data_IF_421080206900
#
_entry.id   IF_421080206900
#
_cell.length_a   1.000
_cell.length_b   1.000
_cell.length_c   1.000
_cell.angle_alpha   90.00
_cell.angle_beta   90.00
_cell.angle_gamma   90.00
#
_symmetry.space_group_name_H-M   'P 1'
#
loop_
_entity.id
_entity.type
_entity.pdbx_description
1 polymer ?
#
# COMPACT_ATOMS: atom_id res chain seq x y z
N UNK A 1 4.97 -30.93 34.57
CA UNK A 1 4.60 -31.08 33.52
C UNK A 1 4.74 -30.28 31.90
N UNK A 2 4.86 -31.18 30.87
CA UNK A 2 5.84 -31.24 29.48
C UNK A 2 4.85 -29.74 28.27
N UNK A 3 6.24 -29.25 28.14
CA UNK A 3 5.12 -28.25 26.86
C UNK A 3 5.71 -28.82 25.45
N UNK A 4 4.07 -28.66 25.11
CA UNK A 4 4.19 -29.12 23.29
C UNK A 4 4.30 -28.60 22.50
N UNK A 5 5.56 -29.30 21.83
CA UNK A 5 6.22 -29.52 20.63
C UNK A 5 5.26 -28.87 19.30
N UNK A 6 5.37 -27.59 19.15
CA UNK A 6 4.77 -27.28 17.50
C UNK A 6 5.68 -28.16 16.44
N UNK A 7 5.42 -28.67 15.93
CA UNK A 7 6.08 -29.52 14.58
C UNK A 7 5.30 -29.09 13.51
N UNK A 8 5.96 -27.99 12.56
CA UNK A 8 5.77 -28.11 11.10
C UNK A 8 6.13 -29.06 10.41
N UNK A 9 5.14 -29.55 9.48
CA UNK A 9 5.57 -31.08 8.62
C UNK A 9 5.01 -29.92 7.23
N UNK A 10 5.62 -29.91 6.29
CA UNK A 10 5.07 -29.76 4.92
C UNK A 10 4.21 -30.58 4.28
N UNK A 11 3.17 -29.93 3.91
CA UNK A 11 1.99 -30.47 2.79
C UNK A 11 2.39 -31.39 1.84
N UNK A 12 1.90 -32.48 1.22
CA UNK A 12 2.60 -33.20 0.51
C UNK A 12 1.27 -32.80 -0.84
N UNK A 13 1.56 -33.08 -2.31
CA UNK A 13 0.66 -33.05 -3.53
C UNK A 13 -0.49 -34.49 -3.34
N UNK A 14 -1.38 -34.35 -3.34
CA UNK A 14 -2.68 -34.97 -3.50
C UNK A 14 -3.12 -34.51 -5.08
N UNK A 15 -3.09 -35.67 -5.99
CA UNK A 15 -3.87 -35.24 -7.07
C UNK A 15 -5.44 -35.90 -7.00
N UNK A 16 -6.41 -35.42 -7.69
CA UNK A 16 -7.38 -35.67 -7.64
C UNK A 16 -8.07 -35.66 -9.12
N UNK A 17 -8.59 -36.69 -9.31
CA UNK A 17 -9.28 -37.39 -10.48
C UNK A 17 -10.78 -36.76 -10.85
N UNK A 18 -11.24 -36.52 -12.22
CA UNK A 18 -12.66 -35.95 -12.27
C UNK A 18 -13.37 -37.00 -12.69
N UNK A 19 -14.55 -37.19 -11.66
CA UNK A 19 -15.65 -37.59 -12.18
C UNK A 19 -16.56 -37.59 -10.89
N UNK A 20 -17.57 -36.65 -10.55
CA UNK A 20 -18.98 -36.83 -10.05
C UNK A 20 -19.68 -35.79 -10.04
N UNK A 21 -21.15 -36.30 -11.03
CA UNK A 21 -21.98 -35.67 -11.02
C UNK A 21 -22.82 -35.06 -10.23
N UNK A 22 -22.96 -34.11 -9.25
CA UNK A 22 -24.18 -33.89 -8.43
C UNK A 22 -25.38 -32.81 -9.45
N UNK A 23 -26.57 -33.46 -9.26
CA UNK A 23 -28.13 -32.91 -9.71
C UNK A 23 -28.49 -32.05 -8.53
N UNK A 24 -28.17 -30.38 -8.56
CA UNK A 24 -28.85 -30.02 -7.89
C UNK A 24 -30.39 -29.97 -8.30
N UNK A 25 -31.07 -29.58 -7.48
CA UNK A 25 -32.70 -29.45 -8.00
C UNK A 25 -32.95 -27.84 -8.22
N UNK A 26 -34.06 -27.84 -9.42
CA UNK A 26 -34.10 -26.53 -10.12
C UNK A 26 -34.81 -25.45 -9.15
N UNK A 27 -34.92 -25.08 -7.42
CA UNK A 27 -35.86 -23.99 -7.54
C UNK A 27 -35.34 -23.15 -6.55
N UNK A 28 -33.91 -22.58 -6.67
CA UNK A 28 -33.16 -21.47 -6.20
C UNK A 28 -32.67 -20.83 -7.50
N UNK A 29 -33.22 -20.64 -8.48
CA UNK A 29 -33.29 -19.80 -9.82
C UNK A 29 -33.80 -18.35 -9.47
N UNK A 30 -34.83 -18.15 -8.79
CA UNK A 30 -35.50 -16.63 -8.62
C UNK A 30 -34.56 -15.45 -7.79
N UNK A 31 -33.82 -16.11 -6.75
CA UNK A 31 -33.20 -15.24 -5.39
C UNK A 31 -31.80 -15.02 -6.06
N UNK A 32 -31.04 -15.81 -6.82
CA UNK A 32 -29.92 -15.72 -7.66
C UNK A 32 -29.56 -14.29 -8.12
N UNK A 33 -30.68 -13.97 -9.19
CA UNK A 33 -29.72 -13.06 -10.06
C UNK A 33 -29.70 -11.48 -9.25
N UNK A 34 -30.60 -11.26 -8.28
CA UNK A 34 -30.69 -10.11 -7.56
C UNK A 34 -29.40 -9.96 -6.47
N UNK A 35 -29.23 -11.03 -6.17
CA UNK A 35 -27.64 -11.31 -5.21
C UNK A 35 -26.28 -10.88 -6.37
N UNK A 36 -26.59 -11.77 -7.40
CA UNK A 36 -25.51 -11.27 -8.55
C UNK A 36 -25.43 -10.22 -9.15
N UNK A 37 -26.22 -9.19 -9.23
CA UNK A 37 -26.08 -8.23 -9.86
C UNK A 37 -25.72 -6.90 -8.82
N UNK A 38 -26.25 -7.31 -7.40
CA UNK A 38 -25.67 -6.57 -6.42
C UNK A 38 -24.11 -7.09 -6.12
N UNK A 39 -23.76 -8.12 -6.37
CA UNK A 39 -22.29 -8.47 -6.18
C UNK A 39 -21.38 -8.06 -7.84
N UNK A 40 -22.19 -8.03 -8.63
CA UNK A 40 -21.47 -7.13 -9.80
C UNK A 40 -21.48 -5.98 -9.08
N UNK A 41 -22.64 -5.19 -8.90
CA UNK A 41 -22.21 -3.52 -9.38
C UNK A 41 -21.23 -3.29 -7.31
N UNK A 42 -21.40 -3.82 -6.64
CA UNK A 42 -20.22 -3.75 -5.45
C UNK A 42 -18.97 -4.55 -6.23
N UNK A 43 -18.88 -5.44 -6.81
CA UNK A 43 -17.47 -5.65 -7.69
C UNK A 43 -17.30 -4.87 -8.30
N UNK A 44 -17.92 -3.54 -9.46
CA UNK A 44 -17.43 -2.95 -10.07
C UNK A 44 -17.06 -1.73 -9.14
N UNK A 45 -17.45 -1.21 -8.00
CA UNK A 45 -16.96 -0.10 -7.31
C UNK A 45 -15.98 -0.78 -6.45
N UNK A 46 -15.88 -1.70 -5.85
CA UNK A 46 -14.25 -1.98 -5.38
C UNK A 46 -13.19 -2.16 -6.40
N UNK A 47 -13.40 -2.50 -7.83
CA UNK A 47 -12.35 -2.23 -8.81
C UNK A 47 -12.22 -0.68 -9.03
N UNK A 48 -13.40 0.00 -9.06
CA UNK A 48 -12.73 1.80 -9.55
C UNK A 48 -11.92 2.37 -8.35
N UNK A 49 -12.49 1.70 -6.90
CA UNK A 49 -12.00 1.94 -5.37
C UNK A 49 -10.10 1.45 -5.78
N UNK A 50 -9.83 0.47 -5.80
CA UNK A 50 -8.25 -0.15 -6.08
C UNK A 50 -7.84 0.05 -7.21
N UNK A 51 -8.56 0.51 -8.56
CA UNK A 51 -7.72 0.89 -9.58
C UNK A 51 -7.50 2.76 -9.04
N UNK A 52 -8.42 3.18 -8.63
CA UNK A 52 -7.75 4.47 -8.18
C UNK A 52 -6.53 5.02 -7.12
N UNK A 53 -6.81 3.30 -6.56
CA UNK A 53 -5.61 3.73 -5.22
C UNK A 53 -3.86 3.39 -5.53
N UNK A 54 -3.46 2.63 -6.40
CA UNK A 54 -2.70 2.10 -6.90
C UNK A 54 -1.63 2.94 -7.80
N UNK A 55 -2.61 3.91 -8.83
CA UNK A 55 -1.65 4.80 -9.76
C UNK A 55 -1.52 6.16 -9.20
N UNK A 56 -2.04 6.09 -7.62
CA UNK A 56 -1.43 7.47 -7.01
C UNK A 56 -0.28 6.91 -6.38
N UNK A 57 0.06 5.75 -5.86
CA UNK A 57 1.08 5.31 -5.37
C UNK A 57 2.49 5.05 -6.28
N UNK A 58 2.23 4.87 -7.66
CA UNK A 58 3.29 4.76 -8.64
C UNK A 58 3.64 6.43 -9.04
N UNK A 59 2.76 7.50 -9.35
CA UNK A 59 2.62 8.70 -9.09
C UNK A 59 3.34 9.77 -7.87
N UNK A 60 2.96 8.62 -6.50
CA UNK A 60 4.00 9.38 -5.37
C UNK A 60 5.18 8.72 -5.41
N UNK A 61 5.57 7.70 -6.04
CA UNK A 61 7.10 7.32 -6.13
C UNK A 61 7.76 7.93 -7.20
N UNK A 62 7.30 7.85 -8.48
CA UNK A 62 7.71 9.11 -9.78
C UNK A 62 7.76 10.51 -9.02
N UNK A 63 7.15 10.64 -8.16
CA UNK A 63 7.12 12.58 -8.25
C UNK A 63 8.03 12.59 -6.79
N UNK A 64 8.54 12.02 -6.22
CA UNK A 64 9.50 11.52 -5.04
C UNK A 64 10.49 10.97 -4.90
N UNK A 65 10.89 10.53 -6.38
CA UNK A 65 12.12 9.82 -7.08
C UNK A 65 12.93 11.25 -7.07
N UNK A 66 12.31 12.37 -7.32
CA UNK A 66 13.32 13.94 -7.63
C UNK A 66 13.74 13.93 -6.02
N UNK A 67 15.00 14.22 -5.63
CA UNK A 67 15.72 15.13 -4.81
C UNK A 67 14.91 16.04 -4.54
N UNK A 68 14.87 17.43 -5.27
CA UNK A 68 14.18 18.39 -4.71
C UNK A 68 12.73 18.05 -4.00
N UNK A 69 11.79 17.63 -5.00
CA UNK A 69 10.66 17.13 -4.06
C UNK A 69 10.82 16.19 -2.86
N UNK A 70 11.85 15.85 -2.45
CA UNK A 70 12.15 14.92 -1.04
C UNK A 70 12.67 15.91 -0.08
N UNK A 71 13.13 16.73 -0.52
CA UNK A 71 13.89 18.25 0.19
C UNK A 71 12.78 19.09 0.54
N UNK A 72 11.97 19.16 -0.54
CA UNK A 72 10.81 19.92 0.11
C UNK A 72 9.87 19.54 0.93
N UNK A 73 9.39 18.54 0.93
CA UNK A 73 8.89 17.34 1.65
C UNK A 73 9.66 17.13 3.08
N UNK A 74 10.82 17.45 2.99
CA UNK A 74 11.46 17.13 4.88
C UNK A 74 11.26 18.56 5.32
N UNK A 75 11.63 19.53 4.37
CA UNK A 75 11.49 20.94 5.36
C UNK A 75 9.86 20.98 5.47
N UNK A 76 8.81 20.54 4.56
CA UNK A 76 7.82 20.36 5.38
C UNK A 76 7.60 20.50 6.59
N UNK A 77 7.73 18.97 7.01
CA UNK A 77 8.15 18.33 7.87
C UNK A 77 8.50 18.39 9.14
N UNK A 78 9.16 19.19 8.95
CA UNK A 78 10.45 19.82 10.14
C UNK A 78 10.43 21.10 10.29
N UNK A 79 9.57 21.52 9.81
CA UNK A 79 9.91 23.37 9.76
C UNK A 79 11.45 23.59 9.33
N UNK A 80 12.12 23.19 8.60
CA UNK A 80 13.31 23.36 8.39
C UNK A 80 13.11 24.05 6.79
N UNK A 81 14.42 24.56 6.51
CA UNK A 81 14.93 25.17 5.16
C UNK A 81 16.15 24.47 4.49
N UNK A 82 16.59 23.21 4.29
CA UNK A 82 17.64 23.26 3.94
C UNK A 82 17.32 23.31 2.10
N UNK A 83 18.50 23.86 1.50
CA UNK A 83 18.43 24.38 0.19
C UNK A 83 18.81 23.11 -0.55
N UNK A 84 20.47 22.43 0.26
CA UNK A 84 21.29 21.67 -1.27
C UNK A 84 21.02 20.28 -0.81
N UNK A 85 20.50 19.83 -2.11
CA UNK A 85 19.76 18.71 -2.54
C UNK A 85 20.78 17.42 -2.71
N UNK A 86 22.29 18.27 -2.57
CA UNK A 86 23.95 16.77 -2.35
C UNK A 86 23.40 16.10 -1.11
N UNK A 87 23.26 16.93 -0.40
CA UNK A 87 22.95 16.42 0.96
C UNK A 87 21.85 15.13 1.48
N UNK A 88 21.35 15.19 0.43
CA UNK A 88 19.93 13.72 0.40
C UNK A 88 20.78 12.35 -0.40
N UNK A 89 20.60 11.43 0.53
CA UNK A 89 20.97 10.29 -0.14
C UNK A 89 19.78 9.46 -0.38
N UNK A 90 19.28 9.28 -1.57
CA UNK A 90 18.38 8.55 -1.52
C UNK A 90 18.48 6.94 -1.32
N UNK A 91 17.93 6.22 -0.55
CA UNK A 91 17.76 4.77 0.20
C UNK A 91 16.50 3.65 -0.54
N UNK A 92 15.50 4.55 -1.74
CA UNK A 92 14.40 3.80 -1.61
C UNK A 92 14.55 2.58 -2.48
N UNK A 93 13.55 1.45 -1.86
CA UNK A 93 14.21 -0.18 -1.80
C UNK A 93 13.30 -0.29 -3.55
N UNK A 94 13.82 -0.27 -4.80
CA UNK A 94 13.17 -0.62 -5.91
C UNK A 94 12.92 -2.08 -6.23
N UNK A 95 12.55 -2.75 -5.25
CA UNK A 95 12.21 -4.46 -5.57
C UNK A 95 12.97 -5.40 -6.72
N UNK A 96 14.19 -5.45 -7.01
CA UNK A 96 14.90 -5.72 -6.70
C UNK A 96 15.03 -7.47 -6.93
N UNK A 97 15.78 -8.68 -7.65
CA UNK A 97 15.52 -9.68 -7.69
C UNK A 97 15.42 -10.50 -6.29
N UNK A 98 16.46 -9.89 -5.35
CA UNK A 98 16.40 -10.33 -3.92
C UNK A 98 15.83 -9.89 -2.99
N UNK A 99 15.13 -8.38 -3.14
CA UNK A 99 14.44 -8.25 -1.98
C UNK A 99 12.70 -8.16 -2.30
N UNK A 100 12.12 -8.83 -1.70
CA UNK A 100 10.86 -8.99 -1.27
C UNK A 100 9.94 -7.83 -1.28
N UNK A 101 10.62 -6.68 -0.99
CA UNK A 101 9.76 -5.64 -0.25
C UNK A 101 10.08 -4.02 -0.93
N UNK A 102 9.35 -3.57 -1.42
CA UNK A 102 9.45 -2.18 -1.87
C UNK A 102 8.83 -1.36 -1.20
N UNK A 103 9.46 0.33 -1.29
CA UNK A 103 9.15 1.10 -0.31
C UNK A 103 8.61 1.94 -1.31
N UNK A 104 7.70 3.24 -0.84
CA UNK A 104 7.44 4.54 -1.94
C UNK A 104 8.48 5.17 -2.00
N UNK A 105 9.09 6.02 -1.11
CA UNK A 105 10.28 6.77 -0.87
C UNK A 105 11.02 7.03 0.30
N UNK A 106 12.12 6.56 0.23
CA UNK A 106 13.11 6.50 1.68
C UNK A 106 14.63 7.22 1.28
N UNK A 107 15.35 7.99 2.06
CA UNK A 107 16.14 9.06 2.12
C UNK A 107 17.08 9.38 3.19
N UNK A 108 18.05 9.37 3.53
CA UNK A 108 19.09 10.14 4.23
C UNK A 108 19.53 11.13 4.29
N UNK A 109 19.30 12.16 5.56
CA UNK A 109 19.54 13.44 5.38
C UNK A 109 20.40 13.60 6.69
N UNK A 110 21.43 14.63 6.91
CA UNK A 110 22.34 14.58 8.32
C UNK A 110 22.23 13.34 9.41
N UNK A 111 22.16 12.11 9.14
CA UNK A 111 22.12 10.66 10.08
C UNK A 111 20.45 10.85 10.29
N UNK A 112 19.50 11.44 9.70
CA UNK A 112 17.97 10.74 9.95
C UNK A 112 17.79 9.89 8.51
N UNK A 113 17.27 8.75 8.55
CA UNK A 113 16.80 7.63 7.58
C UNK A 113 14.91 8.09 7.51
N UNK A 114 14.51 9.07 6.54
CA UNK A 114 13.34 8.92 6.29
C UNK A 114 12.84 7.85 5.54
N UNK A 115 11.41 7.41 5.92
CA UNK A 115 10.76 6.44 5.25
C UNK A 115 9.14 6.74 5.13
N UNK A 116 8.98 7.01 3.48
CA UNK A 116 8.20 7.50 3.48
C UNK A 116 7.02 6.30 2.85
N UNK A 117 5.25 6.45 2.81
CA UNK A 117 4.33 5.21 2.40
C UNK A 117 3.12 5.85 1.70
N UNK A 118 2.65 5.71 0.96
CA UNK A 118 1.40 6.58 0.73
C UNK A 118 0.37 5.68 0.86
N UNK A 119 -0.83 5.65 1.16
CA UNK A 119 -2.01 4.67 1.53
C UNK A 119 -3.15 5.51 1.05
N UNK A 120 -4.28 4.48 -0.08
CA UNK A 120 -5.75 4.83 -0.53
C UNK A 120 -6.32 4.63 0.23
N UNK A 121 -5.86 2.98 1.31
CA UNK A 121 -6.73 2.50 2.02
C UNK A 121 -6.48 2.26 3.42
N UNK A 122 -7.16 1.92 4.37
CA UNK A 122 -6.99 1.89 6.10
C UNK A 122 -6.09 0.65 5.84
N UNK A 123 -4.77 0.74 6.75
CA UNK A 123 -3.85 0.00 6.85
C UNK A 123 -3.57 -0.07 8.10
N UNK A 124 -3.91 -0.49 9.05
CA UNK A 124 -3.26 -1.32 10.57
C UNK A 124 -1.92 -1.75 10.57
N UNK A 125 -1.30 -2.64 9.67
CA UNK A 125 -0.08 -3.17 9.55
C UNK A 125 1.04 -2.28 9.21
N UNK A 126 1.19 -1.18 8.68
CA UNK A 126 1.58 -0.34 8.34
C UNK A 126 3.53 -0.28 9.89
N UNK A 127 3.37 -0.55 10.78
CA UNK A 127 4.64 -0.78 11.68
C UNK A 127 5.23 -1.84 11.15
N UNK A 128 4.21 -3.18 11.17
CA UNK A 128 5.02 -4.24 10.54
C UNK A 128 5.64 -3.91 9.36
N UNK A 129 4.91 -3.37 8.22
CA UNK A 129 5.81 -3.15 6.70
C UNK A 129 7.09 -2.72 7.32
N UNK A 130 7.01 -1.71 7.81
CA UNK A 130 7.87 -0.58 7.97
C UNK A 130 9.04 -1.40 9.22
N UNK A 131 8.77 -2.30 9.56
CA UNK A 131 10.02 -3.12 10.50
C UNK A 131 10.60 -3.77 9.03
N UNK A 132 10.08 -4.34 8.20
CA UNK A 132 10.53 -4.99 7.20
C UNK A 132 11.33 -3.93 5.93
N UNK A 133 10.80 -2.75 6.19
CA UNK A 133 11.52 -1.90 4.41
C UNK A 133 12.67 -1.56 5.86
N UNK A 134 12.92 -1.55 6.88
CA UNK A 134 14.15 -0.33 7.84
C UNK A 134 15.11 -1.32 7.45
N UNK A 135 14.91 -2.54 8.00
CA UNK A 135 15.55 -3.85 8.32
C UNK A 135 16.54 -4.38 7.19
N UNK A 136 15.51 -4.18 5.32
CA UNK A 136 16.01 -4.50 4.22
C UNK A 136 16.86 -2.88 3.71
N UNK A 137 16.91 -1.49 4.37
CA UNK A 137 17.40 -0.38 4.28
C UNK A 137 18.61 -0.70 5.30
N UNK A 138 18.82 -1.02 5.94
CA UNK A 138 19.65 -1.05 6.87
C UNK A 138 20.59 -2.23 6.74
N UNK A 139 20.38 -3.19 5.89
CA UNK A 139 21.26 -4.18 5.11
C UNK A 139 21.77 -3.69 4.00
N UNK A 140 21.34 -3.07 3.45
CA UNK A 140 22.25 -1.96 2.43
C UNK A 140 23.38 -1.53 2.83
N UNK A 141 22.90 -0.80 3.79
CA UNK A 141 24.13 0.59 4.47
C UNK A 141 25.12 -0.27 4.84
N UNK A 142 24.50 -0.99 5.71
CA UNK A 142 25.74 -1.70 6.97
C UNK A 142 26.18 -3.09 6.32
N UNK A 143 27.04 -3.82 5.78
CA UNK A 143 27.95 -4.94 5.78
C UNK A 143 27.55 -5.87 6.77
N UNK A 144 27.13 -7.47 6.87
CA UNK A 144 27.51 -7.95 7.18
C UNK A 144 28.58 -7.94 8.44
N UNK A 145 29.63 -8.10 7.96
CA UNK A 145 30.80 -8.22 8.48
C UNK A 145 31.20 -6.57 9.25
N UNK A 146 30.66 -5.58 8.95
CA UNK A 146 30.53 -4.84 10.08
C UNK A 146 29.58 -4.62 11.39
N UNK A 147 28.72 -5.46 11.05
CA UNK A 147 27.75 -6.03 12.63
C UNK A 147 28.91 -6.77 13.69
N UNK A 148 29.97 -7.54 13.48
CA UNK A 148 30.99 -7.95 13.89
C UNK A 148 32.12 -7.01 14.59
N UNK A 149 32.06 -6.05 14.39
CA UNK A 149 32.75 -4.85 14.95
C UNK A 149 32.91 -4.84 16.33
N UNK A 150 34.21 -4.77 17.14
CA UNK A 150 33.91 -4.38 18.62
C UNK A 150 33.45 -3.18 18.90
N UNK A 151 33.44 -1.89 18.29
CA UNK A 151 33.13 -0.90 18.50
C UNK A 151 31.58 -0.61 18.25
N UNK A 152 30.72 -0.03 18.62
CA UNK A 152 29.31 0.11 18.48
C UNK A 152 29.61 0.84 17.35
N UNK A 153 28.29 0.58 16.38
CA UNK A 153 27.73 0.94 15.06
C UNK A 153 27.15 2.74 15.29
N UNK A 154 27.39 3.35 14.82
CA UNK A 154 25.79 3.96 14.90
C UNK A 154 25.67 4.33 13.55
N UNK A 155 24.09 3.93 13.78
CA UNK A 155 22.79 4.25 13.02
C UNK A 155 22.29 5.27 12.89
N UNK A 156 21.93 5.41 11.71
CA UNK A 156 21.09 6.92 11.22
C UNK A 156 19.23 6.96 12.19
N UNK A 157 18.97 7.78 12.53
CA UNK A 157 17.63 7.65 13.52
C UNK A 157 16.38 7.52 12.17
N UNK A 158 15.54 6.67 12.65
CA UNK A 158 14.34 6.24 11.57
C UNK A 158 13.60 6.76 11.60
N UNK A 159 12.45 7.42 10.86
CA UNK A 159 11.41 8.33 10.95
C UNK A 159 10.52 7.44 9.92
N UNK A 160 9.48 7.13 10.22
CA UNK A 160 8.05 6.57 9.26
C UNK A 160 6.95 7.22 9.27
N UNK A 161 7.00 7.38 8.21
CA UNK A 161 5.45 7.73 7.59
C UNK A 161 4.73 7.71 6.99
N UNK A 162 3.71 8.06 7.08
CA UNK A 162 2.55 7.46 6.12
C UNK A 162 1.55 8.75 5.68
N UNK A 163 1.55 8.90 4.80
CA UNK A 163 0.52 9.98 3.59
C UNK A 163 -0.77 9.04 3.30
N UNK A 164 -1.81 8.99 4.42
CA UNK A 164 -3.50 8.60 4.23
C UNK A 164 -4.37 9.58 3.31
N UNK A 165 -4.39 8.82 1.94
CA UNK A 165 -5.25 9.71 0.89
C UNK A 165 -6.73 9.25 0.60
N UNK A 166 -6.61 8.04 1.38
CA UNK A 166 -8.49 7.36 1.24
C UNK A 166 -9.48 8.15 1.44
N UNK A 167 -10.56 7.20 0.32
CA UNK A 167 -11.82 8.32 0.71
C UNK A 167 -12.57 7.25 1.96
N UNK A 168 -11.96 6.88 3.07
CA UNK A 168 -12.69 5.98 4.04
C UNK A 168 -12.70 6.68 5.61
N UNK A 169 -13.18 7.50 5.99
CA UNK A 169 -12.97 8.10 7.37
C UNK A 169 -12.12 7.09 8.19
N UNK A 170 -10.59 7.21 8.10
CA UNK A 170 -9.49 6.04 8.96
C UNK A 170 -9.21 7.45 10.43
N UNK A 171 -8.52 8.40 9.95
CA UNK A 171 -7.97 9.29 10.85
C UNK A 171 -8.30 10.56 10.92
N UNK A 172 -8.58 11.85 11.63
CA UNK A 172 -9.03 13.21 11.09
C UNK A 172 -7.45 14.02 10.96
N UNK A 173 -6.56 14.30 11.38
CA UNK A 173 -5.69 14.93 10.94
C UNK A 173 -3.99 14.29 11.09
N UNK A 174 -3.56 13.48 12.03
CA UNK A 174 -2.69 12.90 12.60
C UNK A 174 -2.86 12.22 13.77
N UNK A 175 -2.03 10.88 13.32
CA UNK A 175 -2.22 9.60 14.31
C UNK A 175 -0.84 8.95 14.44
N UNK A 176 -0.45 8.52 15.56
CA UNK A 176 0.34 7.33 15.72
C UNK A 176 0.33 5.66 16.51
N UNK A 177 0.29 4.86 14.94
CA UNK A 177 0.20 3.75 15.05
C UNK A 177 1.73 2.88 15.59
N UNK A 178 1.15 2.06 16.34
CA UNK A 178 2.24 1.34 17.01
C UNK A 178 2.59 -0.15 16.58
N UNK A 179 4.13 -0.69 16.64
CA UNK A 179 3.83 -2.32 17.06
C UNK A 179 3.44 -3.02 17.55
N UNK A 180 3.65 -2.32 19.19
CA UNK A 180 3.12 -2.65 20.32
C UNK A 180 1.59 -3.31 19.93
N UNK A 181 0.75 -2.28 19.26
CA UNK A 181 -0.59 -2.35 18.97
C UNK A 181 -1.13 -3.59 18.10
N UNK A 182 -0.24 -4.40 17.70
CA UNK A 182 -0.22 -5.46 16.95
C UNK A 182 0.02 -6.98 17.67
N UNK A 183 0.46 -6.47 18.93
CA UNK A 183 1.15 -7.69 19.92
C UNK A 183 -0.36 -8.64 20.44
N UNK A 184 -0.35 -9.98 19.93
CA UNK A 184 -1.67 -11.01 20.39
C UNK A 184 -1.69 -10.22 22.03
N UNK A 185 -0.70 -10.46 23.18
CA UNK A 185 -0.37 -10.38 24.25
C UNK A 185 -0.25 -8.42 24.86
N UNK A 186 -0.96 -8.20 25.26
CA UNK A 186 -0.66 -6.52 25.63
C UNK A 186 0.62 -6.31 27.13
N UNK A 187 1.37 -5.45 26.88
CA UNK A 187 2.85 -5.11 27.86
C UNK A 187 2.66 -3.83 27.74
N UNK A 188 3.20 -3.20 28.95
CA UNK A 188 3.30 -1.94 28.91
C UNK A 188 4.61 -1.67 28.63
N UNK A 189 5.84 -2.47 28.34
CA UNK A 189 6.67 -2.47 28.28
C UNK A 189 7.52 -3.46 27.14
N UNK A 190 7.30 -3.15 25.78
CA UNK A 190 7.59 -4.02 24.88
C UNK A 190 9.23 -3.90 24.52
N UNK A 191 9.73 -4.56 24.79
CA UNK A 191 11.55 -5.04 23.78
C UNK A 191 11.60 -4.57 22.48
N UNK A 192 10.65 -4.48 22.06
CA UNK A 192 10.60 -4.04 20.59
C UNK A 192 9.36 -2.62 20.12
N UNK A 193 9.63 -1.87 19.93
CA UNK A 193 8.36 -0.98 19.41
C UNK A 193 9.04 0.15 18.07
N UNK A 194 7.89 0.19 17.54
CA UNK A 194 7.85 0.75 16.06
C UNK A 194 6.91 1.75 15.69
N UNK A 195 7.46 2.95 15.66
CA UNK A 195 5.90 4.21 15.69
C UNK A 195 5.81 4.74 14.42
N UNK A 196 4.62 4.71 13.83
CA UNK A 196 4.27 5.42 12.33
C UNK A 196 3.43 6.65 12.63
N UNK A 197 4.07 7.62 12.31
CA UNK A 197 3.30 8.73 11.91
C UNK A 197 2.33 8.67 10.91
N UNK A 198 1.29 8.82 10.71
CA UNK A 198 0.55 8.55 10.16
C UNK A 198 -0.30 9.94 9.40
N UNK A 199 -0.47 10.85 8.68
CA UNK A 199 -0.85 11.50 7.91
C UNK A 199 -1.80 11.82 6.99
N UNK A 200 -3.14 12.16 7.67
CA UNK A 200 -3.87 12.53 6.12
C UNK A 200 -4.10 13.47 5.69
N UNK A 201 -4.20 13.61 3.95
CA UNK A 201 -3.77 14.44 3.94
C UNK A 201 -4.70 14.95 2.75
N UNK A 202 -6.04 14.78 3.13
CA UNK A 202 -7.25 14.99 2.28
C UNK A 202 -7.06 16.40 3.01
N UNK A 203 -8.32 17.11 1.81
CA UNK A 203 -8.95 18.42 1.96
C UNK A 203 -8.02 19.10 2.79
N UNK A 204 -7.98 19.72 3.47
CA UNK A 204 -6.73 21.34 4.21
C UNK A 204 -5.75 20.55 5.07
N UNK A 205 -5.44 19.92 4.93
CA UNK A 205 -4.07 19.01 5.61
C UNK A 205 -3.37 20.14 5.91
N UNK A 206 -2.53 20.25 7.29
CA UNK A 206 -1.45 21.68 7.06
C UNK A 206 -0.32 21.20 6.27
N UNK A 207 0.02 20.28 6.45
CA UNK A 207 1.40 19.90 5.78
C UNK A 207 0.98 20.61 4.42
N UNK A 208 -0.05 20.65 3.04
CA UNK A 208 -0.57 20.56 1.78
C UNK A 208 0.10 22.51 1.89
N UNK A 209 -0.03 23.14 3.25
CA UNK A 209 0.30 24.43 2.83
C UNK A 209 1.38 24.67 3.15
N UNK A 210 2.28 23.61 3.58
CA UNK A 210 4.21 23.98 3.62
C UNK A 210 4.77 23.47 2.45
N UNK A 211 4.38 22.25 1.85
CA UNK A 211 4.61 21.39 0.87
C UNK A 211 3.92 21.49 -0.56
N UNK A 212 4.48 22.48 -1.36
CA UNK A 212 3.98 22.94 -2.88
C UNK A 212 3.72 21.60 -3.30
N UNK A 213 4.90 20.37 -3.38
CA UNK A 213 4.80 19.44 -4.62
C UNK A 213 3.54 18.69 -3.95
N UNK A 214 3.48 18.13 -2.54
CA UNK A 214 2.14 17.50 -1.97
C UNK A 214 0.70 17.78 -2.11
N UNK A 215 0.50 18.99 -1.62
CA UNK A 215 -0.53 19.72 -2.54
C UNK A 215 -0.75 19.87 -3.97
N UNK A 216 0.29 19.63 -5.41
CA UNK A 216 0.28 19.66 -6.22
C UNK A 216 -0.18 18.50 -6.57
N UNK A 217 0.35 17.50 -5.60
CA UNK A 217 0.20 15.94 -5.83
C UNK A 217 -1.15 15.65 -5.51
N UNK A 218 -1.49 16.24 -4.58
CA UNK A 218 -3.16 15.82 -3.73
C UNK A 218 -4.34 16.41 -4.96
N UNK A 219 -4.19 18.02 -5.72
CA UNK A 219 -4.89 18.10 -6.58
C UNK A 219 -5.21 17.73 -7.84
N UNK A 220 -4.03 16.64 -8.40
CA UNK A 220 -4.43 15.85 -9.52
C UNK A 220 -5.11 14.67 -9.16
N UNK A 221 -4.58 14.49 -7.64
CA UNK A 221 -5.70 13.06 -7.27
C UNK A 221 -7.05 13.60 -7.12
N UNK A 222 -7.60 14.53 -6.53
CA UNK A 222 -9.05 15.16 -6.87
C UNK A 222 -9.68 15.14 -8.00
N UNK A 223 -8.81 15.95 -9.07
CA UNK A 223 -9.28 15.77 -10.24
C UNK A 223 -9.41 14.37 -11.37
N UNK A 224 -9.01 13.75 -11.20
CA UNK A 224 -8.52 12.41 -11.29
C UNK A 224 -10.23 11.74 -10.81
N UNK A 225 -10.09 11.52 -9.12
CA UNK A 225 -11.06 11.39 -8.48
C UNK A 225 -12.59 11.60 -9.17
N UNK A 226 -12.70 12.88 -9.15
CA UNK A 226 -13.93 13.19 -9.74
C UNK A 226 -14.28 13.51 -11.21
N UNK A 227 -13.58 12.74 -11.67
CA UNK A 227 -13.60 12.48 -13.18
C UNK A 227 -13.94 10.98 -13.06
N UNK A 228 -13.86 10.32 -12.27
CA UNK A 228 -13.85 8.75 -12.40
C UNK A 228 -15.36 8.47 -11.57
N UNK A 229 -15.61 9.32 -10.25
CA UNK A 229 -16.34 8.87 -9.25
C UNK A 229 -17.66 9.63 -9.93
N UNK A 230 -17.39 10.92 -9.95
CA UNK A 230 -18.39 11.92 -10.84
C UNK A 230 -19.27 12.05 -12.57
N UNK A 231 -18.00 12.31 -13.13
CA UNK A 231 -18.10 11.90 -14.35
C UNK A 231 -18.17 10.49 -14.97
N UNK A 232 -18.20 9.32 -14.44
CA UNK A 232 -18.14 7.95 -14.57
C UNK A 232 -17.45 7.56 -15.83
N UNK A 233 -16.30 8.48 -15.83
CA UNK A 233 -15.25 8.07 -17.18
C UNK A 233 -13.88 6.76 -16.70
N UNK A 234 -13.70 6.39 -17.67
CA UNK A 234 -12.65 5.22 -17.48
C UNK A 234 -11.31 6.11 -17.17
N UNK A 235 -10.66 5.06 -16.03
CA UNK A 235 -9.46 5.80 -15.44
C UNK A 235 -8.63 6.50 -16.59
N UNK A 236 -7.98 6.19 -18.02
CA UNK A 236 -7.50 6.34 -18.95
C UNK A 236 -7.49 7.63 -18.93
N UNK A 237 -9.15 8.17 -19.50
CA UNK A 237 -9.32 9.25 -19.84
C UNK A 237 -9.67 9.96 -19.05
N UNK A 238 -9.72 9.92 -17.34
CA UNK A 238 -9.89 10.64 -16.36
C UNK A 238 -8.06 10.53 -15.83
N UNK A 239 -7.63 9.85 -16.01
CA UNK A 239 -6.16 10.62 -15.64
C UNK A 239 -5.85 10.91 -17.15
N UNK A 240 -5.87 11.07 -18.02
CA UNK A 240 -5.15 12.03 -18.92
C UNK A 240 -5.69 13.52 -19.31
N UNK A 241 -7.41 13.80 -19.33
CA UNK A 241 -7.99 14.67 -18.82
C UNK A 241 -6.98 15.77 -17.23
N UNK A 242 -7.26 14.89 -16.53
CA UNK A 242 -6.75 15.83 -14.88
C UNK A 242 -5.46 16.09 -15.35
N UNK A 243 -4.40 15.35 -15.91
CA UNK A 243 -2.92 16.17 -16.52
C UNK A 243 -3.48 17.06 -17.28
N UNK A 244 -3.83 17.35 -18.60
CA UNK A 244 -4.56 18.24 -19.15
C UNK A 244 -4.63 19.69 -18.28
N UNK A 245 -5.37 19.71 -17.40
CA UNK A 245 -5.83 20.87 -16.36
C UNK A 245 -5.33 20.96 -15.49
N UNK A 246 -4.11 20.37 -15.05
CA UNK A 246 -2.89 20.60 -14.32
C UNK A 246 -1.98 21.07 -14.96
N UNK A 247 -1.43 20.98 -16.23
CA UNK A 247 -0.90 21.74 -16.68
C UNK A 247 -1.52 23.44 -17.60
N UNK A 248 -2.37 23.16 -17.90
CA UNK A 248 -3.35 24.60 -17.45
C UNK A 248 -3.14 25.42 -16.61
N UNK A 249 -3.56 24.64 -15.19
CA UNK A 249 -3.41 25.76 -14.08
C UNK A 249 -1.56 25.67 -13.83
N UNK A 250 -1.24 25.61 -14.15
CA UNK A 250 0.55 25.57 -13.52
C UNK A 250 1.02 24.55 -12.62
N UNK A 251 0.22 23.25 -12.44
CA UNK A 251 0.48 22.56 -11.60
C UNK A 251 1.18 21.51 -11.98
N UNK A 252 2.45 20.94 -11.22
CA UNK A 252 3.35 19.91 -11.69
C UNK A 252 3.90 19.82 -13.41
N UNK A 253 4.28 20.78 -14.36
CA UNK A 253 4.05 21.41 -15.43
C UNK A 253 5.22 20.38 -15.95
N UNK A 254 6.72 20.27 -15.06
CA UNK A 254 7.82 19.91 -15.40
C UNK A 254 7.80 18.40 -15.27
N UNK A 255 7.07 17.83 -14.38
CA UNK A 255 6.60 16.99 -13.78
C UNK A 255 5.92 15.69 -15.52
N UNK A 256 4.55 16.62 -15.60
CA UNK A 256 4.04 16.03 -16.56
C UNK A 256 4.14 16.06 -18.16
N UNK A 257 5.35 16.92 -18.06
CA UNK A 257 5.57 17.22 -19.79
C UNK A 257 6.83 15.88 -19.62
N UNK A 258 7.59 15.37 -18.49
CA UNK A 258 8.47 14.75 -19.03
C UNK A 258 7.67 13.36 -18.33
N UNK A 259 7.17 13.28 -17.60
CA UNK A 259 6.48 11.73 -17.29
C UNK A 259 5.04 10.88 -17.54
N UNK A 260 4.57 11.94 -18.82
CA UNK A 260 3.09 11.67 -18.54
C UNK A 260 2.36 10.74 -19.58
N UNK A 261 3.04 10.39 -20.70
CA UNK A 261 3.01 8.74 -21.03
C UNK A 261 3.14 7.78 -19.64
N UNK A 262 3.91 7.70 -18.73
CA UNK A 262 4.33 6.82 -17.87
C UNK A 262 3.06 7.08 -17.00
N UNK A 263 2.65 8.09 -16.68
CA UNK A 263 1.21 7.75 -15.78
C UNK A 263 0.61 7.61 -16.11
N UNK A 264 0.21 7.91 -17.35
CA UNK A 264 -1.19 7.09 -17.90
C UNK A 264 -0.87 5.71 -18.07
N UNK A 265 0.41 5.28 -18.52
CA UNK A 265 0.12 3.60 -18.86
C UNK A 265 0.30 3.13 -17.28
N UNK A 266 1.17 3.60 -16.39
CA UNK A 266 1.43 2.66 -15.06
C UNK A 266 -0.41 2.76 -14.47
N UNK A 267 -1.32 3.81 -15.00
CA UNK A 267 -2.63 3.77 -14.45
C UNK A 267 -3.42 2.41 -15.20
N UNK A 268 -3.30 2.17 -16.44
CA UNK A 268 -3.60 1.14 -17.19
C UNK A 268 -3.97 -0.36 -16.98
N UNK A 269 -1.85 -0.45 -16.43
CA UNK A 269 -1.49 -1.82 -16.70
C UNK A 269 -1.67 -2.18 -14.87
N UNK A 270 -1.41 -1.36 -13.79
CA UNK A 270 -2.53 -1.60 -12.52
C UNK A 270 -3.40 -2.37 -12.92
N UNK A 271 -4.32 -1.74 -13.86
CA UNK A 271 -5.82 -2.21 -13.58
C UNK A 271 -5.99 -4.16 -14.11
N UNK A 272 -4.76 -4.59 -14.97
CA UNK A 272 -4.96 -5.95 -15.50
C UNK A 272 -4.16 -6.77 -14.31
N UNK A 273 -3.48 -6.24 -13.95
CA UNK A 273 -2.52 -7.22 -12.49
C UNK A 273 -3.80 -6.93 -11.20
N UNK A 274 -4.75 -6.16 -11.34
CA UNK A 274 -5.21 -6.11 -9.99
C UNK A 274 -6.85 -7.06 -10.42
N UNK A 275 -6.88 -7.34 -11.38
CA UNK A 275 -8.29 -8.43 -12.42
C UNK A 275 -7.98 -9.53 -12.12
N UNK A 276 -6.54 -10.01 -12.43
CA UNK A 276 -6.07 -11.34 -11.89
C UNK A 276 -5.68 -11.58 -10.41
N UNK A 277 -5.57 -10.62 -9.70
CA UNK A 277 -5.78 -11.00 -8.55
C UNK A 277 -6.94 -10.98 -7.57
N UNK A 278 -7.86 -10.34 -8.11
CA UNK A 278 -8.89 -10.30 -7.77
C UNK A 278 -9.68 -11.67 -8.10
N UNK A 279 -9.35 -12.52 -9.85
CA UNK A 279 -9.86 -13.52 -9.60
C UNK A 279 -9.06 -14.60 -8.98
N UNK A 280 -7.73 -14.70 -8.56
CA UNK A 280 -7.22 -15.68 -7.58
C UNK A 280 -7.39 -15.56 -6.33
N UNK A 281 -8.10 -14.25 -5.94
CA UNK A 281 -8.33 -14.34 -4.76
C UNK A 281 -9.97 -14.63 -4.42
N UNK A 282 -10.63 -14.83 -5.31
CA UNK A 282 -12.12 -15.51 -5.32
C UNK A 282 -12.14 -16.87 -5.54
N UNK A 283 -11.09 -17.04 -6.47
CA UNK A 283 -10.89 -18.62 -6.67
C UNK A 283 -10.66 -19.51 -5.36
N UNK A 284 -9.35 -18.84 -4.37
CA UNK A 284 -9.24 -19.32 -3.11
C UNK A 284 -10.09 -18.60 -2.24
N UNK A 285 -10.92 -17.87 -2.01
CA UNK A 285 -11.87 -18.13 -1.50
C UNK A 285 -13.16 -19.02 -1.79
N UNK A 286 -13.28 -19.05 -2.57
CA UNK A 286 -14.85 -20.45 -3.41
C UNK A 286 -14.03 -21.76 -2.71
N UNK A 287 -12.80 -21.93 -2.89
CA UNK A 287 -11.69 -22.84 -2.95
C UNK A 287 -11.96 -23.70 -1.11
N UNK A 288 -11.53 -22.49 -0.28
CA UNK A 288 -11.58 -22.50 1.53
C UNK A 288 -13.29 -22.62 1.35
N UNK A 289 -13.44 -22.14 1.30
CA UNK A 289 -15.63 -22.03 1.07
C UNK A 289 -16.17 -23.63 1.19
N UNK A 290 -15.68 -24.64 -0.14
CA UNK A 290 -15.79 -25.26 -0.19
C UNK A 290 -15.14 -26.27 0.59
N UNK A 291 -14.21 -26.70 0.77
CA UNK A 291 -13.29 -27.33 2.23
C UNK A 291 -14.01 -26.95 3.60
N UNK A 292 -14.48 -25.70 4.08
CA UNK A 292 -14.95 -25.81 5.23
C UNK A 292 -16.44 -26.31 5.49
N UNK A 293 -17.33 -26.67 3.98
CA UNK A 293 -18.38 -27.00 3.98
C UNK A 293 -18.48 -28.10 4.26
N UNK A 294 -17.51 -29.09 3.30
CA UNK A 294 -16.75 -30.64 3.11
C UNK A 294 -16.27 -31.01 4.69
N UNK A 295 -15.91 -30.05 5.73
CA UNK A 295 -15.58 -30.25 7.24
C UNK A 295 -16.46 -30.42 7.89
N UNK A 296 -17.62 -29.53 7.69
CA UNK A 296 -18.93 -28.98 8.27
C UNK A 296 -19.97 -30.67 8.15
N UNK A 297 -19.71 -31.23 7.00
CA UNK A 297 -20.74 -32.33 6.64
C UNK A 297 -20.27 -33.64 7.33
N UNK A 298 -18.81 -34.20 7.35
CA UNK A 298 -18.23 -35.02 8.49
C UNK A 298 -18.73 -34.58 9.60
N UNK A 299 -18.64 -33.75 9.95
CA UNK A 299 -18.78 -33.58 11.85
C UNK A 299 -20.11 -34.01 11.82
N UNK A 300 -21.53 -33.56 11.09
CA UNK A 300 -22.63 -34.10 10.95
C UNK A 300 -22.88 -35.40 11.04
N UNK A 301 -21.93 -36.31 10.39
CA UNK A 301 -22.10 -37.83 10.03
C UNK A 301 -21.06 -38.63 11.31
N UNK A 302 -20.23 -38.02 12.32
CA UNK A 302 -19.82 -38.51 13.23
C UNK A 302 -20.71 -38.32 14.73
N UNK A 303 -21.92 -38.04 14.47
CA UNK A 303 -23.12 -37.46 15.38
C UNK A 303 -24.45 -38.44 15.35
#
# INVERSE_FOLDING_TARGET
MNPTKINWTTAGLFSLSANDNILINNNISMCVDISLLNKRRISMAEKKDNVSAKFKDNVFCMLYADKANLLDLYNALNNSSYKNVDDLQVTTLNGGSYMKYKNDASFLLSMNLYMFEQQSSKNPNMPLRFLHYVSDVMRQIFSNSTLHRRSMLKIPVPHFITFYNGKEKWIEKEEIIKLSDMFEEYTDNPEMELKVRVININGDADILNKCKTLRDYMTFVEKTRYKTDVEDKDVKTAVTEAIDECVDENILVDFFEKHREEVVEVSIYDYDEEEVRMVVARDMAEEMAVDQAKRLSRLEEDV
#
